data_IF_430836742675
#
_entry.id   IF_430836742675
#
_cell.length_a   1.000
_cell.length_b   1.000
_cell.length_c   1.000
_cell.angle_alpha   90.00
_cell.angle_beta   90.00
_cell.angle_gamma   90.00
#
_symmetry.space_group_name_H-M   'P 1'
#
loop_
_entity.id
_entity.type
_entity.pdbx_description
1 polymer ?
#
# COMPACT_ATOMS: atom_id res chain seq x y z
N UNK A 1 -0.02 21.03 27.78
CA UNK A 1 0.77 19.69 28.06
C UNK A 1 0.33 18.61 26.78
N UNK A 2 1.53 18.58 26.00
CA UNK A 2 1.26 18.16 24.80
C UNK A 2 0.90 16.37 24.85
N UNK A 3 1.48 15.61 25.86
CA UNK A 3 0.83 14.18 26.44
C UNK A 3 -0.83 13.99 26.71
N UNK A 4 -1.34 15.33 27.03
CA UNK A 4 -2.88 14.62 27.00
C UNK A 4 -3.62 14.72 25.84
N UNK A 5 -2.97 15.70 24.86
CA UNK A 5 -3.36 15.65 23.54
C UNK A 5 -2.96 13.97 23.15
N UNK A 6 -1.83 13.16 22.94
CA UNK A 6 -1.45 12.20 22.39
C UNK A 6 -1.80 10.95 23.26
N UNK A 7 -2.37 11.37 24.79
CA UNK A 7 -3.08 10.12 25.07
C UNK A 7 -4.47 10.23 24.54
N UNK A 8 -5.33 11.13 24.25
CA UNK A 8 -6.59 11.04 23.49
C UNK A 8 -6.23 10.37 22.14
N UNK A 9 -5.62 10.68 21.11
CA UNK A 9 -5.15 10.44 20.10
C UNK A 9 -5.11 8.48 20.34
N UNK A 10 -4.48 8.11 21.10
CA UNK A 10 -4.18 6.45 21.22
C UNK A 10 -5.39 5.91 21.91
N UNK A 11 -6.04 6.38 23.19
CA UNK A 11 -7.35 6.04 23.18
C UNK A 11 -8.48 5.89 22.01
N UNK A 12 -8.12 6.51 21.20
CA UNK A 12 -9.48 6.07 20.12
C UNK A 12 -9.14 5.16 19.34
N UNK A 13 -7.79 4.87 19.21
CA UNK A 13 -7.26 3.32 18.50
C UNK A 13 -6.92 2.36 19.51
N UNK A 14 -7.45 2.59 20.50
CA UNK A 14 -6.81 1.68 21.84
C UNK A 14 -7.44 -0.18 21.31
N UNK A 15 -8.35 -0.18 20.49
CA UNK A 15 -8.43 -2.05 19.91
C UNK A 15 -7.45 -2.09 18.84
N UNK A 16 -6.83 -1.13 18.29
CA UNK A 16 -6.17 -2.03 17.30
C UNK A 16 -4.79 -2.04 17.51
N UNK A 17 -4.25 -1.02 18.51
CA UNK A 17 -2.72 -1.23 19.37
C UNK A 17 -2.47 -2.67 19.94
N UNK A 18 -3.28 -3.47 20.37
CA UNK A 18 -3.24 -4.91 20.71
C UNK A 18 -3.69 -6.58 19.65
N UNK A 19 -3.56 -5.91 18.63
CA UNK A 19 -4.29 -6.92 17.43
C UNK A 19 -3.50 -7.82 17.36
N UNK A 20 -2.10 -7.49 17.50
CA UNK A 20 -0.82 -8.60 17.56
C UNK A 20 -1.02 -9.62 18.84
N UNK A 21 -1.82 -9.61 19.48
CA UNK A 21 -2.31 -10.57 20.79
C UNK A 21 -3.61 -11.19 20.09
N UNK A 22 -4.16 -10.63 19.25
CA UNK A 22 -5.69 -11.87 18.50
C UNK A 22 -5.25 -12.49 17.60
N UNK A 23 -4.23 -11.94 17.08
CA UNK A 23 -3.79 -12.52 15.37
C UNK A 23 -2.37 -12.32 15.61
N UNK A 24 -1.79 -13.73 14.76
CA UNK A 24 -0.55 -14.12 14.57
C UNK A 24 0.27 -13.23 13.55
N UNK A 25 0.31 -11.90 14.18
CA UNK A 25 1.03 -11.11 13.26
C UNK A 25 2.10 -10.45 14.36
N UNK A 26 3.23 -9.84 13.62
CA UNK A 26 4.62 -9.60 13.97
C UNK A 26 4.32 -8.32 14.81
N UNK A 27 4.23 -8.07 16.45
CA UNK A 27 3.72 -7.35 17.30
C UNK A 27 4.82 -5.69 16.76
N UNK A 28 4.98 -5.35 15.23
CA UNK A 28 5.57 -4.00 14.95
C UNK A 28 5.13 -3.51 13.48
N UNK A 29 5.19 -2.63 13.38
CA UNK A 29 4.65 -1.85 12.25
C UNK A 29 5.80 -1.60 10.93
N UNK A 30 6.63 -2.60 11.34
CA UNK A 30 7.90 -2.08 10.38
C UNK A 30 7.52 -2.73 9.35
N UNK A 31 6.81 -3.63 8.95
CA UNK A 31 6.47 -4.19 7.40
C UNK A 31 5.96 -3.18 7.01
N UNK A 32 5.14 -2.64 7.46
CA UNK A 32 4.03 -1.39 6.96
C UNK A 32 4.69 -0.37 6.74
N UNK A 33 5.72 0.19 7.59
CA UNK A 33 6.46 1.53 7.00
C UNK A 33 7.54 0.96 6.11
N UNK A 34 8.33 -0.14 6.25
CA UNK A 34 9.50 -0.56 5.16
C UNK A 34 8.48 -0.29 3.37
N UNK A 35 7.44 -0.60 3.86
CA UNK A 35 6.03 -0.81 2.32
C UNK A 35 6.06 0.81 2.15
N UNK A 36 5.62 1.32 3.06
CA UNK A 36 5.03 2.73 2.19
C UNK A 36 6.39 3.60 2.24
N UNK A 37 7.67 3.51 2.95
CA UNK A 37 8.79 4.55 3.03
C UNK A 37 9.65 4.71 1.68
N UNK A 38 9.56 4.03 0.48
CA UNK A 38 9.34 4.64 -1.04
C UNK A 38 8.14 5.49 -1.22
N UNK A 39 7.52 5.65 -1.33
CA UNK A 39 6.53 6.06 -1.74
C UNK A 39 6.61 8.07 -0.95
N UNK A 40 6.71 7.89 0.45
CA UNK A 40 7.34 8.96 1.28
C UNK A 40 8.57 9.37 0.96
N UNK A 41 9.23 8.49 0.65
CA UNK A 41 10.78 9.51 -0.04
C UNK A 41 10.68 9.77 -1.52
N UNK A 42 9.78 9.28 -2.15
CA UNK A 42 9.64 10.01 -3.62
C UNK A 42 8.82 11.49 -2.97
N UNK A 43 7.60 11.39 -2.81
CA UNK A 43 6.91 12.27 -2.63
C UNK A 43 7.83 13.66 -1.82
N UNK A 44 8.39 13.09 -1.17
CA UNK A 44 9.01 14.44 -0.63
C UNK A 44 10.47 14.52 -1.63
N UNK A 45 11.52 13.98 -2.18
CA UNK A 45 11.68 14.54 -3.19
C UNK A 45 11.34 15.11 -4.31
N UNK A 46 10.44 14.40 -4.84
CA UNK A 46 9.36 15.03 -6.03
C UNK A 46 8.40 16.38 -5.88
N UNK A 47 8.27 16.46 -4.54
CA UNK A 47 7.50 17.68 -3.86
C UNK A 47 5.95 17.21 -3.91
N UNK A 48 5.50 15.88 -4.06
CA UNK A 48 4.47 15.28 -4.22
C UNK A 48 3.73 15.45 -5.66
N UNK A 49 2.44 15.91 -5.91
CA UNK A 49 1.46 15.64 -7.06
C UNK A 49 0.75 17.38 -6.89
N UNK A 50 1.03 18.05 -8.20
CA UNK A 50 0.34 19.24 -8.30
C UNK A 50 -1.44 19.40 -8.95
N UNK A 51 -1.93 17.69 -9.13
CA UNK A 51 -3.39 17.27 -9.89
C UNK A 51 -3.22 16.33 -9.17
N UNK A 52 -4.67 15.92 -8.90
CA UNK A 52 -5.67 14.96 -8.94
C UNK A 52 -5.20 13.60 -9.60
N UNK A 53 -5.23 13.52 -11.08
CA UNK A 53 -4.60 12.88 -11.60
C UNK A 53 -3.49 12.08 -11.54
N UNK A 54 -2.25 13.05 -11.14
CA UNK A 54 -0.77 12.25 -11.17
C UNK A 54 -1.29 11.93 -9.73
N UNK A 55 -1.84 12.12 -8.32
CA UNK A 55 -1.78 11.45 -7.19
C UNK A 55 -2.20 10.03 -7.63
N UNK A 56 -3.70 9.90 -8.47
CA UNK A 56 -4.24 8.73 -8.96
C UNK A 56 -3.02 7.58 -9.36
N UNK A 57 -2.87 8.40 -10.40
CA UNK A 57 -1.59 7.79 -11.04
C UNK A 57 -0.42 7.19 -10.13
N UNK A 58 0.41 7.49 -9.20
CA UNK A 58 1.22 7.45 -8.47
C UNK A 58 0.70 6.55 -7.54
N UNK A 59 -0.32 6.65 -7.02
CA UNK A 59 -1.23 5.44 -5.72
C UNK A 59 -1.46 4.08 -6.69
N UNK A 60 -1.97 4.30 -7.77
CA UNK A 60 -2.18 3.38 -8.75
C UNK A 60 -0.62 2.18 -8.97
N UNK A 61 0.28 3.64 -9.30
CA UNK A 61 1.29 2.21 -9.75
C UNK A 61 2.07 2.15 -8.57
N UNK A 62 2.39 2.50 -7.62
CA UNK A 62 3.09 2.41 -5.60
C UNK A 62 2.14 0.96 -5.23
N UNK A 63 0.71 1.04 -5.21
CA UNK A 63 0.26 -0.72 -5.17
C UNK A 63 0.20 -1.40 -6.05
N UNK A 64 0.36 -1.18 -7.37
CA UNK A 64 0.67 -2.32 -8.45
C UNK A 64 2.41 -2.88 -7.63
N UNK A 65 3.25 -2.03 -7.80
CA UNK A 65 4.49 -2.47 -7.35
C UNK A 65 4.39 -3.04 -6.15
N UNK A 66 4.04 -2.18 -5.22
CA UNK A 66 4.24 -2.80 -3.68
C UNK A 66 3.36 -4.40 -3.45
N UNK A 67 2.49 -4.31 -3.86
CA UNK A 67 1.73 -5.81 -4.17
C UNK A 67 2.75 -6.52 -4.73
N UNK A 68 2.91 -6.82 -6.01
CA UNK A 68 3.42 -7.44 -7.04
C UNK A 68 5.08 -7.77 -6.11
N UNK A 69 5.70 -6.91 -5.71
CA UNK A 69 6.90 -7.21 -5.00
C UNK A 69 6.68 -8.43 -3.40
N UNK A 70 5.63 -7.77 -2.94
CA UNK A 70 5.21 -8.77 -1.91
C UNK A 70 4.72 -9.97 -2.36
N UNK A 71 3.63 -10.37 -3.28
CA UNK A 71 3.85 -11.48 -3.95
C UNK A 71 4.76 -12.78 -4.97
N UNK A 72 6.05 -11.42 -4.89
CA UNK A 72 7.15 -12.23 -5.68
C UNK A 72 6.67 -12.25 -7.04
N UNK A 73 5.76 -11.31 -7.32
CA UNK A 73 5.61 -11.10 -9.16
C UNK A 73 6.52 -10.39 -9.75
N UNK A 74 5.99 -10.52 -10.99
CA UNK A 74 7.19 -9.03 -11.54
C UNK A 74 5.87 -8.11 -11.99
N UNK A 75 6.31 -6.78 -11.44
CA UNK A 75 5.44 -5.54 -11.98
C UNK A 75 4.96 -5.42 -13.02
N UNK A 76 6.44 -5.01 -13.79
CA UNK A 76 6.40 -5.15 -15.31
C UNK A 76 5.46 -5.92 -16.45
N UNK A 77 5.77 -7.37 -15.75
CA UNK A 77 4.78 -8.18 -16.49
C UNK A 77 3.40 -7.96 -16.22
N UNK A 78 2.91 -7.62 -15.38
CA UNK A 78 1.64 -7.42 -14.43
C UNK A 78 0.85 -6.23 -15.24
N UNK A 79 1.85 -5.30 -15.25
CA UNK A 79 1.33 -4.37 -16.45
C UNK A 79 1.49 -4.43 -17.55
N UNK A 80 2.23 -4.72 -17.89
CA UNK A 80 2.05 -5.70 -19.79
C UNK A 80 0.40 -6.52 -20.00
N UNK A 81 0.15 -7.13 -19.12
CA UNK A 81 -0.83 -7.88 -19.10
C UNK A 81 -1.78 -6.90 -19.08
N UNK A 82 -1.66 -6.18 -17.86
CA UNK A 82 -2.83 -5.19 -17.79
C UNK A 82 -3.25 -4.09 -19.12
N UNK A 83 -2.30 -4.28 -19.90
CA UNK A 83 -2.52 -3.12 -21.16
C UNK A 83 -2.95 -3.97 -22.15
N UNK A 84 -2.43 -5.21 -22.56
CA UNK A 84 -2.85 -5.96 -22.86
C UNK A 84 -4.44 -6.21 -23.33
N UNK A 85 -4.74 -6.34 -21.96
CA UNK A 85 -6.15 -6.62 -21.64
C UNK A 85 -7.17 -6.07 -22.06
N UNK A 86 -6.65 -4.60 -21.64
CA UNK A 86 -7.08 -3.53 -21.88
C UNK A 86 -7.14 -3.12 -23.13
N UNK A 87 -6.71 -3.41 -24.39
CA UNK A 87 -6.55 -3.67 -25.26
C UNK A 87 -7.37 -4.79 -26.28
N UNK A 88 -8.04 -5.87 -25.21
CA UNK A 88 -8.85 -6.54 -25.55
C UNK A 88 -8.42 -7.89 -25.90
N UNK A 89 -6.68 -7.91 -25.28
CA UNK A 89 -5.71 -9.49 -25.56
C UNK A 89 -5.64 -10.08 -24.61
N UNK A 90 -6.57 -11.22 -23.98
CA UNK A 90 -6.37 -12.02 -23.09
C UNK A 90 -7.26 -11.52 -21.67
N UNK A 91 -7.18 -12.26 -20.74
CA UNK A 91 -7.76 -11.63 -19.01
C UNK A 91 -6.92 -10.80 -18.22
N UNK A 92 -7.71 -9.98 -17.61
CA UNK A 92 -7.82 -8.87 -16.95
C UNK A 92 -6.67 -9.65 -15.40
N UNK A 93 -5.45 -9.02 -15.47
CA UNK A 93 -4.94 -9.69 -14.39
C UNK A 93 -5.33 -9.11 -12.72
N UNK A 94 -5.39 -10.40 -11.83
CA UNK A 94 -5.99 -9.81 -10.56
C UNK A 94 -4.40 -9.38 -9.38
N UNK A 95 -4.39 -8.14 -8.74
CA UNK A 95 -3.84 -8.20 -7.65
C UNK A 95 -3.87 -8.66 -6.72
N UNK A 96 -5.54 -8.88 -5.91
CA UNK A 96 -5.85 -9.73 -5.59
C UNK A 96 -6.06 -11.04 -5.29
N UNK A 97 -5.25 -11.88 -4.68
CA UNK A 97 -5.01 -13.38 -4.48
C UNK A 97 -5.94 -13.59 -4.43
N UNK A 98 -6.71 -15.56 -4.76
CA UNK A 98 -7.89 -15.78 -4.66
C UNK A 98 -8.19 -16.37 -3.23
N UNK A 99 -7.13 -16.80 -2.42
CA UNK A 99 -7.51 -16.68 -0.72
C UNK A 99 -7.58 -15.47 -0.19
N UNK A 100 -8.36 -14.77 -0.63
CA UNK A 100 -8.67 -13.51 -0.14
C UNK A 100 -10.45 -12.29 -0.64
N UNK A 101 -10.59 -13.70 -1.60
CA UNK A 101 -12.09 -12.83 -1.99
C UNK A 101 -13.49 -13.52 -1.31
#
# INVERSE_FOLDING_TARGET
AQTASTCRALLKVESALWTFERKEIEPSNNRAERAIRPLVVLRKVCYGTQSEQGSRLIERLFSVVRSCRQQNRSALAFMKQSIEAHLGVGTMPSLVSEGLR
#
